data_IF_794283982820
#
_entry.id   IF_794283982820
#
_cell.length_a   1.000
_cell.length_b   1.000
_cell.length_c   1.000
_cell.angle_alpha   90.00
_cell.angle_beta   90.00
_cell.angle_gamma   90.00
#
_symmetry.space_group_name_H-M   'P 1'
#
loop_
_entity.id
_entity.type
_entity.pdbx_description
1 polymer ?
#
# COMPACT_ATOMS: atom_id res chain seq x y z
N UNK A 1 -21.04 -30.74 1.29
CA UNK A 1 -20.26 -29.70 1.51
C UNK A 1 -19.89 -28.84 0.68
N UNK A 2 -20.44 -27.03 0.44
CA UNK A 2 -20.05 -26.33 -0.05
C UNK A 2 -18.28 -25.95 -0.41
N UNK A 3 -18.27 -26.39 -1.02
CA UNK A 3 -15.96 -26.05 -1.50
C UNK A 3 -16.38 -24.64 -1.10
N UNK A 4 -15.51 -23.95 -0.05
CA UNK A 4 -14.86 -22.69 0.61
C UNK A 4 -14.12 -22.13 -0.79
N UNK A 5 -15.19 -20.98 -1.12
CA UNK A 5 -14.15 -20.44 -2.22
C UNK A 5 -12.96 -19.68 -1.76
N UNK A 6 -11.98 -19.87 -2.93
CA UNK A 6 -10.83 -19.41 -2.72
C UNK A 6 -10.93 -17.73 -2.93
N UNK A 7 -10.21 -16.96 -1.45
CA UNK A 7 -10.09 -15.29 -2.25
C UNK A 7 -9.10 -15.06 -2.24
N UNK A 8 -8.32 -14.47 -3.75
CA UNK A 8 -7.32 -13.40 -4.28
C UNK A 8 -7.44 -12.39 -4.04
N UNK A 9 -6.63 -11.78 -3.08
CA UNK A 9 -6.13 -10.51 -2.50
C UNK A 9 -5.01 -10.07 -3.63
N UNK A 10 -4.75 -9.07 -4.48
CA UNK A 10 -3.79 -7.96 -4.75
C UNK A 10 -3.40 -6.85 -3.90
N UNK A 11 -2.17 -6.93 -3.87
CA UNK A 11 -1.63 -5.28 -2.69
C UNK A 11 -0.49 -5.11 -3.11
N UNK A 12 -0.39 -3.56 -3.12
CA UNK A 12 0.82 -2.59 -3.43
C UNK A 12 0.50 -1.42 -2.79
N UNK A 13 1.49 -0.60 -2.77
CA UNK A 13 1.51 0.55 -2.00
C UNK A 13 2.83 1.33 -2.53
N UNK A 14 2.82 2.91 -2.08
CA UNK A 14 3.59 3.69 -2.46
C UNK A 14 4.01 4.05 -4.20
N UNK A 15 3.09 4.20 -4.74
CA UNK A 15 2.60 4.55 -6.44
C UNK A 15 3.69 6.23 -6.27
N UNK A 16 3.62 6.61 -5.42
CA UNK A 16 3.61 8.61 -5.13
C UNK A 16 3.54 8.96 -6.48
N UNK A 17 2.58 8.92 -6.80
CA UNK A 17 1.97 9.58 -8.13
C UNK A 17 2.07 11.60 -8.16
N UNK A 18 2.78 12.54 -9.27
CA UNK A 18 2.95 11.31 -10.84
C UNK A 18 4.27 10.77 -10.80
N UNK A 19 5.25 10.38 -9.75
CA UNK A 19 6.52 9.98 -9.70
C UNK A 19 6.78 8.74 -10.11
N UNK A 20 5.41 8.00 -10.33
CA UNK A 20 5.67 6.39 -10.71
C UNK A 20 6.38 5.84 -11.58
N UNK A 21 6.60 4.60 -11.88
CA UNK A 21 7.56 4.13 -12.34
C UNK A 21 6.44 3.39 -13.57
N UNK A 22 6.40 4.26 -14.64
CA UNK A 22 5.54 3.77 -16.05
C UNK A 22 5.90 2.54 -16.21
N UNK A 23 7.19 1.65 -16.27
CA UNK A 23 6.98 0.40 -16.68
C UNK A 23 6.53 -0.62 -14.90
N UNK A 24 6.68 -0.36 -14.53
CA UNK A 24 6.31 -0.85 -12.81
C UNK A 24 4.53 -0.62 -12.81
N UNK A 25 4.06 0.39 -13.29
CA UNK A 25 2.64 0.77 -13.50
C UNK A 25 2.14 -0.16 -14.20
N UNK A 26 2.84 -0.60 -15.68
CA UNK A 26 2.23 -1.40 -16.91
C UNK A 26 2.34 -2.89 -16.35
N UNK A 27 3.02 -3.07 -15.88
CA UNK A 27 3.45 -4.19 -15.53
C UNK A 27 2.33 -4.76 -14.22
N UNK A 28 2.36 -3.87 -12.69
CA UNK A 28 0.88 -4.23 -12.06
C UNK A 28 -0.07 -4.48 -12.33
N UNK A 29 -0.28 -3.60 -13.34
CA UNK A 29 -1.67 -3.66 -13.76
C UNK A 29 -1.53 -5.27 -14.60
N UNK A 30 -0.66 -6.20 -15.39
CA UNK A 30 -0.50 -7.13 -15.83
C UNK A 30 -0.88 -7.98 -14.79
N UNK A 31 -0.19 -7.79 -13.84
CA UNK A 31 -0.42 -8.83 -12.66
C UNK A 31 -1.36 -8.86 -11.79
N UNK A 32 -2.50 -7.44 -11.88
CA UNK A 32 -3.84 -7.41 -11.36
C UNK A 32 -4.78 -8.38 -12.63
N UNK A 33 -4.42 -8.04 -13.52
CA UNK A 33 -5.46 -8.39 -14.58
C UNK A 33 -5.30 -10.31 -15.04
N UNK A 34 -3.90 -10.92 -14.69
CA UNK A 34 -3.76 -11.86 -14.99
C UNK A 34 -4.43 -12.62 -13.36
N UNK A 35 -4.62 -12.09 -12.31
CA UNK A 35 -4.38 -13.15 -11.12
C UNK A 35 -6.28 -12.89 -10.76
N UNK A 36 -6.38 -11.83 -11.48
CA UNK A 36 -8.08 -12.04 -11.57
C UNK A 36 -8.51 -11.59 -10.21
N UNK A 37 -8.15 -10.37 -8.92
CA UNK A 37 -8.32 -10.97 -7.60
C UNK A 37 -10.12 -10.10 -7.50
N UNK A 38 -10.04 -10.95 -6.09
CA UNK A 38 -11.58 -10.61 -5.80
C UNK A 38 -11.31 -9.42 -4.66
N UNK A 39 -10.38 -8.89 -4.42
CA UNK A 39 -9.59 -7.63 -3.38
C UNK A 39 -8.39 -7.21 -4.23
N UNK A 40 -8.53 -6.15 -3.78
CA UNK A 40 -7.57 -5.45 -4.36
C UNK A 40 -7.38 -4.20 -3.17
N UNK A 41 -6.05 -4.33 -2.67
CA UNK A 41 -5.42 -3.38 -1.28
C UNK A 41 -4.61 -2.35 -1.39
N UNK A 42 -4.63 -0.93 -1.76
CA UNK A 42 -3.53 -0.18 -2.02
C UNK A 42 -3.63 0.38 -0.28
N UNK A 43 -2.09 0.04 -0.40
CA UNK A 43 -1.62 0.61 1.12
C UNK A 43 -1.23 2.00 1.68
N UNK A 44 -1.75 2.62 0.86
CA UNK A 44 -1.28 3.93 0.73
C UNK A 44 0.15 4.45 0.06
N UNK A 45 0.57 5.78 0.23
CA UNK A 45 1.58 6.21 -0.92
C UNK A 45 1.56 7.00 -2.00
N UNK A 46 -0.09 6.86 -2.10
CA UNK A 46 -0.69 6.97 -3.63
C UNK A 46 -0.39 8.07 -4.35
N UNK A 47 -0.60 9.03 -3.21
CA UNK A 47 0.26 10.37 -3.90
C UNK A 47 1.21 10.83 -3.13
N UNK A 48 2.46 11.36 -4.13
CA UNK A 48 3.48 11.91 -3.43
C UNK A 48 3.46 13.40 -2.39
N UNK A 49 2.51 14.08 -2.09
CA UNK A 49 1.90 15.23 -1.55
C UNK A 49 3.01 16.26 -1.56
N UNK A 50 3.94 16.28 -2.33
CA UNK A 50 4.99 17.41 -2.50
C UNK A 50 4.53 18.29 -1.68
N UNK A 51 3.78 19.30 -2.03
CA UNK A 51 3.34 20.64 -2.06
C UNK A 51 2.65 20.73 -0.09
N UNK A 52 2.05 19.53 0.19
CA UNK A 52 1.69 19.70 1.76
C UNK A 52 2.82 19.43 2.74
N UNK A 53 4.33 19.12 2.28
CA UNK A 53 5.51 18.61 3.33
C UNK A 53 6.05 20.18 3.99
N UNK A 54 5.88 20.21 5.22
CA UNK A 54 6.53 21.03 5.65
C UNK A 54 8.00 21.74 5.39
N UNK A 55 8.63 20.56 4.80
CA UNK A 55 10.42 20.81 4.44
C UNK A 55 10.34 21.21 2.65
N UNK A 56 9.03 21.26 1.90
CA UNK A 56 9.25 21.51 0.70
C UNK A 56 9.59 22.95 0.33
N UNK A 57 11.36 22.85 0.45
CA UNK A 57 12.12 24.11 -0.10
C UNK A 57 12.24 23.80 -1.20
N UNK A 58 12.15 23.27 -2.01
CA UNK A 58 12.59 22.68 -3.38
C UNK A 58 11.36 23.16 -4.28
N UNK A 59 11.58 24.66 -5.01
CA UNK A 59 10.64 25.13 -5.51
C UNK A 59 10.54 24.72 -6.84
N UNK A 60 11.30 23.70 -7.46
CA UNK A 60 11.81 23.97 -8.79
C UNK A 60 11.26 22.62 -9.36
N UNK A 61 10.83 21.96 -8.65
CA UNK A 61 10.41 20.13 -9.07
C UNK A 61 9.12 20.28 -9.45
N UNK A 62 8.21 20.59 -10.30
CA UNK A 62 7.39 20.33 -11.13
C UNK A 62 6.12 19.85 -11.46
N UNK A 63 5.41 19.62 -10.44
CA UNK A 63 4.45 19.65 -10.21
C UNK A 63 3.18 20.20 -9.37
N UNK A 64 2.15 20.56 -10.04
CA UNK A 64 0.82 21.43 -9.52
C UNK A 64 0.00 20.22 -8.59
N UNK A 65 -0.59 20.47 -7.41
CA UNK A 65 -1.57 19.82 -6.98
C UNK A 65 -2.76 19.12 -8.45
N UNK A 66 -3.07 19.98 -8.98
CA UNK A 66 -4.01 19.01 -10.58
C UNK A 66 -3.19 18.03 -10.89
N UNK A 67 -1.99 18.28 -11.58
CA UNK A 67 -1.38 17.25 -12.25
C UNK A 67 -0.78 15.66 -11.67
N UNK A 68 -0.88 15.91 -9.96
CA UNK A 68 -0.71 14.86 -9.31
C UNK A 68 -2.52 14.91 -9.14
N UNK A 69 -3.21 14.94 -8.90
CA UNK A 69 -4.98 14.75 -9.02
C UNK A 69 -5.21 14.07 -10.51
N UNK A 70 -4.70 14.36 -11.58
CA UNK A 70 -5.18 13.89 -12.92
C UNK A 70 -4.14 12.36 -13.10
N UNK A 71 -2.70 12.42 -12.25
CA UNK A 71 -1.97 11.20 -12.43
C UNK A 71 -2.63 10.45 -11.26
N UNK A 72 -3.20 10.13 -10.45
CA UNK A 72 -4.01 9.57 -9.54
C UNK A 72 -5.22 8.92 -9.87
N UNK A 73 -6.06 9.89 -10.80
CA UNK A 73 -7.26 10.17 -11.71
C UNK A 73 -7.18 9.10 -13.14
N UNK A 74 -5.82 9.16 -13.32
CA UNK A 74 -5.70 7.89 -14.58
C UNK A 74 -5.04 6.69 -13.98
N UNK A 75 -3.76 6.33 -13.48
CA UNK A 75 -4.19 5.29 -12.90
C UNK A 75 -5.61 4.63 -11.96
N UNK A 76 -5.99 4.97 -11.36
CA UNK A 76 -7.31 4.66 -10.40
C UNK A 76 -8.48 3.80 -11.35
N UNK A 77 -8.32 4.86 -13.01
CA UNK A 77 -8.85 4.07 -14.19
C UNK A 77 -8.69 3.02 -14.62
N UNK A 78 -7.22 2.99 -14.73
CA UNK A 78 -6.69 1.64 -15.09
C UNK A 78 -6.70 0.55 -14.39
N UNK A 79 -6.57 0.99 -13.15
CA UNK A 79 -6.32 -0.25 -11.84
C UNK A 79 -8.33 -0.89 -12.08
N UNK A 80 -9.17 0.47 -12.07
CA UNK A 80 -10.54 -0.06 -12.06
C UNK A 80 -10.74 -0.88 -13.62
N UNK A 81 -10.16 -0.69 -14.53
CA UNK A 81 -10.20 -1.36 -15.80
C UNK A 81 -9.75 -3.02 -15.26
N UNK A 82 -8.36 -3.05 -14.94
CA UNK A 82 -7.47 -4.44 -14.66
C UNK A 82 -8.55 -4.99 -13.95
N UNK A 83 -9.20 -4.61 -12.67
CA UNK A 83 -9.52 -4.81 -11.55
C UNK A 83 -11.20 -5.30 -11.88
N UNK A 84 -12.17 -5.46 -12.57
CA UNK A 84 -13.18 -5.83 -12.64
C UNK A 84 -13.79 -6.49 -12.00
N UNK A 85 -14.69 -6.38 -10.91
CA UNK A 85 -15.58 -7.07 -10.21
C UNK A 85 -14.44 -6.98 -8.68
N UNK A 86 -13.54 -6.50 -8.61
CA UNK A 86 -12.83 -6.80 -7.35
C UNK A 86 -13.67 -5.55 -6.33
N UNK A 87 -13.45 -6.15 -5.37
CA UNK A 87 -13.66 -4.87 -4.24
C UNK A 87 -12.55 -4.14 -3.92
N UNK A 88 -12.02 -2.64 -4.00
CA UNK A 88 -11.24 -1.75 -3.83
C UNK A 88 -11.29 -1.43 -3.00
N UNK A 89 -9.64 -1.11 -2.11
CA UNK A 89 -9.64 -0.26 -0.93
C UNK A 89 -8.42 0.42 -0.82
N UNK A 90 -8.17 1.33 -0.35
CA UNK A 90 -7.00 2.26 -0.31
C UNK A 90 -7.09 2.92 1.26
N UNK A 91 -5.88 2.58 1.95
CA UNK A 91 -5.51 2.96 3.05
C UNK A 91 -4.70 3.98 3.05
N UNK A 92 -4.25 5.49 3.54
CA UNK A 92 -3.58 6.34 3.67
C UNK A 92 -2.74 6.07 4.31
N UNK A 93 -1.67 6.16 3.17
CA UNK A 93 -0.23 6.29 3.94
C UNK A 93 0.47 7.64 4.09
N UNK A 94 1.06 7.74 5.31
CA UNK A 94 1.72 9.12 5.17
C UNK A 94 1.81 10.41 4.48
N UNK A 95 1.89 9.91 3.54
CA UNK A 95 1.59 11.35 1.99
C UNK A 95 0.39 11.15 2.08
N UNK A 96 -0.48 10.42 1.37
CA UNK A 96 -1.96 10.52 1.71
C UNK A 96 -2.43 11.76 2.78
N UNK A 97 -1.94 11.38 3.47
CA UNK A 97 -2.64 11.89 5.42
C UNK A 97 -2.27 13.36 5.27
N UNK A 98 -0.50 13.56 5.09
CA UNK A 98 0.04 14.79 4.90
C UNK A 98 -0.64 15.75 3.85
N UNK A 99 -1.45 15.14 2.55
CA UNK A 99 -2.31 15.76 1.19
C UNK A 99 -3.01 16.41 1.68
N UNK A 100 -4.57 15.37 2.57
CA UNK A 100 -5.32 15.83 2.76
C UNK A 100 -5.94 16.18 4.16
N UNK A 101 -5.33 15.30 5.52
CA UNK A 101 -5.46 15.86 6.70
C UNK A 101 -4.55 17.38 6.94
N UNK A 102 -4.88 18.16 6.86
CA UNK A 102 -4.07 19.29 6.69
C UNK A 102 -4.16 19.57 8.55
N UNK A 103 -3.25 19.65 8.65
CA UNK A 103 -2.49 20.26 9.96
C UNK A 103 -2.82 21.16 10.55
N UNK A 104 -3.60 22.08 11.40
CA UNK A 104 -3.92 23.60 11.26
C UNK A 104 -2.78 24.21 11.52
N UNK A 105 -1.57 24.33 11.86
CA UNK A 105 -0.34 24.66 11.52
C UNK A 105 0.31 25.06 10.50
N UNK A 106 -0.79 24.82 9.22
CA UNK A 106 0.11 24.81 7.61
C UNK A 106 -0.82 25.86 7.49
N UNK A 107 -0.64 27.35 7.51
CA UNK A 107 -1.50 28.51 6.81
C UNK A 107 -1.16 28.18 5.67
N UNK A 108 -2.72 27.55 4.75
CA UNK A 108 -2.97 27.82 3.34
C UNK A 108 -4.35 27.80 3.68
N UNK A 109 -5.04 28.09 4.26
CA UNK A 109 -6.83 27.68 4.23
C UNK A 109 -7.24 28.25 3.01
N UNK A 110 -6.62 28.83 1.89
CA UNK A 110 -7.02 28.92 0.97
C UNK A 110 -6.81 27.75 -0.29
N UNK A 111 -5.70 26.96 0.35
CA UNK A 111 -5.02 25.64 -0.52
C UNK A 111 -6.01 24.26 -0.25
N UNK A 112 -6.41 24.54 1.08
CA UNK A 112 -7.11 22.89 1.55
C UNK A 112 -8.30 23.00 0.93
N UNK A 113 -9.01 23.24 0.19
CA UNK A 113 -10.02 22.82 -0.86
C UNK A 113 -9.46 22.14 -2.05
N UNK A 114 -8.55 22.92 -3.09
CA UNK A 114 -8.00 22.46 -3.90
C UNK A 114 -7.09 21.15 -4.02
N UNK A 115 -6.58 20.62 -2.64
CA UNK A 115 -5.88 19.79 -2.37
C UNK A 115 -7.02 18.18 -1.98
N UNK A 116 -8.12 18.12 -1.65
CA UNK A 116 -8.92 17.15 -1.00
C UNK A 116 -9.56 16.47 -2.67
N UNK A 117 -8.73 15.23 -2.86
CA UNK A 117 -9.60 14.56 -4.43
C UNK A 117 -11.23 14.37 -4.14
N UNK A 118 -11.88 14.28 -3.12
CA UNK A 118 -13.44 14.34 -3.12
C UNK A 118 -13.80 15.60 -3.67
N UNK A 119 -13.01 17.03 -3.68
CA UNK A 119 -13.41 17.86 -4.72
C UNK A 119 -13.34 17.84 -6.47
N UNK A 120 -11.88 16.92 -6.57
CA UNK A 120 -11.87 16.71 -7.66
C UNK A 120 -12.39 15.81 -9.03
N UNK A 121 -13.91 16.16 -9.36
CA UNK A 121 -14.56 15.45 -9.59
C UNK A 121 -13.67 14.27 -10.57
N UNK A 122 -13.05 14.29 -11.27
CA UNK A 122 -12.01 13.38 -12.04
C UNK A 122 -11.53 12.39 -11.05
N UNK A 123 -11.20 12.34 -10.37
CA UNK A 123 -10.57 11.48 -8.71
C UNK A 123 -11.58 11.00 -8.35
N UNK A 124 -12.88 11.88 -7.62
CA UNK A 124 -13.90 11.81 -7.77
C UNK A 124 -14.64 10.53 -7.99
N UNK A 125 -14.92 10.39 -9.12
CA UNK A 125 -15.40 9.71 -9.78
C UNK A 125 -14.77 8.05 -10.45
N UNK A 126 -13.46 8.03 -10.46
CA UNK A 126 -12.83 7.14 -10.37
C UNK A 126 -12.69 6.26 -9.13
N UNK A 127 -13.15 6.94 -7.60
CA UNK A 127 -12.88 6.54 -6.53
C UNK A 127 -14.27 6.13 -5.67
N UNK A 128 -15.15 6.42 -6.50
CA UNK A 128 -16.85 6.11 -6.41
C UNK A 128 -17.07 4.76 -5.33
N UNK A 129 -16.49 3.69 -6.16
CA UNK A 129 -16.17 2.23 -5.47
C UNK A 129 -15.59 1.53 -4.90
N UNK A 130 -14.15 2.55 -4.17
CA UNK A 130 -13.12 2.46 -3.51
C UNK A 130 -13.54 2.57 -2.12
N UNK A 131 -13.52 1.61 -1.28
CA UNK A 131 -13.85 1.92 0.38
C UNK A 131 -12.34 2.59 0.66
N UNK A 132 -12.49 4.08 0.87
CA UNK A 132 -11.01 4.69 1.23
C UNK A 132 -10.87 4.44 3.27
N UNK A 133 -9.54 4.39 3.24
CA UNK A 133 -9.34 4.52 5.17
C UNK A 133 -8.76 5.46 5.33
N UNK A 134 -9.39 6.97 5.41
CA UNK A 134 -8.50 7.98 5.58
C UNK A 134 -8.46 8.05 6.95
N UNK A 135 -7.27 8.94 6.97
CA UNK A 135 -6.20 8.79 7.93
C UNK A 135 -4.97 7.84 8.02
N UNK A 136 -3.97 8.10 8.72
CA UNK A 136 -2.35 7.73 8.46
C UNK A 136 -2.47 7.49 10.04
N UNK A 137 -1.75 6.31 10.82
CA UNK A 137 -1.43 6.04 12.29
C UNK A 137 -0.98 4.34 12.28
N UNK A 138 -0.48 4.61 13.83
CA UNK A 138 -0.09 2.82 13.62
C UNK A 138 -1.80 2.11 14.23
N UNK A 139 -2.72 2.84 14.30
CA UNK A 139 -4.19 2.26 14.99
C UNK A 139 -4.93 2.04 13.71
N UNK A 140 -4.25 2.30 12.47
CA UNK A 140 -5.12 2.25 10.98
C UNK A 140 -4.78 1.13 10.11
N UNK A 141 -5.53 -0.31 10.35
CA UNK A 141 -5.39 -1.05 9.30
C UNK A 141 -6.75 -1.53 8.61
N UNK A 142 -6.72 -2.33 8.14
CA UNK A 142 -7.56 -3.10 7.16
C UNK A 142 -7.86 -4.64 8.37
N UNK A 143 -8.66 -5.46 8.55
CA UNK A 143 -8.16 -7.00 8.65
C UNK A 143 -9.29 -7.80 8.01
N UNK A 144 -8.52 -9.04 6.84
CA UNK A 144 -9.68 -9.85 6.88
C UNK A 144 -9.43 -11.38 6.64
N UNK A 145 -9.96 -11.44 7.72
CA UNK A 145 -9.59 -13.00 8.26
C UNK A 145 -8.27 -12.92 9.06
N UNK A 146 -7.37 -13.49 9.15
CA UNK A 146 -6.14 -13.14 10.06
C UNK A 146 -5.11 -12.98 9.06
N UNK A 147 -5.71 -11.85 7.76
CA UNK A 147 -4.72 -10.70 7.38
C UNK A 147 -4.58 -9.27 7.94
N UNK A 148 -3.55 -9.45 8.16
CA UNK A 148 -3.39 -7.34 8.51
C UNK A 148 -3.18 -6.47 7.90
N UNK A 149 -3.77 -5.51 6.64
CA UNK A 149 -2.85 -4.67 6.09
C UNK A 149 -2.77 -3.54 6.74
N UNK A 150 -1.86 -2.50 6.50
CA UNK A 150 -1.56 -1.14 7.17
C UNK A 150 -0.66 -0.42 5.78
N UNK A 151 -0.25 0.64 6.34
CA UNK A 151 0.40 1.31 4.97
C UNK A 151 1.82 0.94 6.34
N UNK A 152 1.88 1.20 7.97
CA UNK A 152 3.45 1.28 8.50
C UNK A 152 3.93 2.21 8.83
N UNK A 153 4.19 2.33 10.09
CA UNK A 153 4.67 3.67 10.50
C UNK A 153 6.24 3.80 10.56
N UNK A 154 6.54 2.21 10.91
CA UNK A 154 7.87 2.00 11.48
C UNK A 154 9.02 1.80 9.76
N UNK A 155 10.16 2.58 10.36
CA UNK A 155 11.23 2.42 8.92
C UNK A 155 12.48 1.02 9.46
N UNK A 156 12.71 1.32 10.46
CA UNK A 156 13.49 0.16 11.55
C UNK A 156 12.93 -1.49 11.15
N UNK A 157 13.84 -2.19 10.94
CA UNK A 157 13.69 -3.74 10.79
C UNK A 157 13.20 -4.44 12.55
N UNK A 158 13.48 -3.47 13.62
CA UNK A 158 13.25 -3.56 14.74
C UNK A 158 12.06 -3.04 14.91
N UNK A 159 11.58 -2.29 13.89
CA UNK A 159 10.39 -1.07 14.58
C UNK A 159 9.28 -2.47 13.65
N UNK A 160 9.52 -2.39 12.42
CA UNK A 160 8.40 -3.32 11.29
C UNK A 160 8.29 -4.62 11.84
N UNK A 161 9.40 -5.48 12.64
CA UNK A 161 9.02 -6.43 13.76
C UNK A 161 7.85 -6.10 15.04
N UNK A 162 7.92 -5.18 15.72
CA UNK A 162 7.03 -4.86 16.83
C UNK A 162 5.72 -4.40 16.41
N UNK A 163 5.79 -3.89 15.21
CA UNK A 163 4.23 -3.39 14.51
C UNK A 163 3.60 -5.24 14.49
N UNK A 164 4.08 -5.69 13.45
CA UNK A 164 3.41 -6.94 13.09
C UNK A 164 2.90 -7.72 14.12
N UNK A 165 3.92 -7.96 15.51
CA UNK A 165 3.76 -8.45 16.59
C UNK A 165 2.11 -7.57 17.18
N UNK A 166 2.57 -6.73 17.06
CA UNK A 166 1.25 -5.87 18.34
C UNK A 166 0.11 -6.02 17.24
N UNK A 167 0.33 -5.61 16.17
CA UNK A 167 -1.05 -5.69 14.94
C UNK A 167 -1.64 -6.75 13.94
N UNK A 168 -0.93 -8.07 14.15
CA UNK A 168 -1.19 -8.65 13.76
C UNK A 168 -2.12 -10.07 14.36
N UNK A 169 -2.72 -11.28 14.23
CA UNK A 169 -3.00 -12.18 15.45
C UNK A 169 -1.48 -13.47 15.27
N UNK A 170 -1.98 -14.29 16.48
CA UNK A 170 -0.89 -15.31 15.91
C UNK A 170 -0.89 -15.95 14.96
N UNK A 171 -0.52 -16.68 14.28
CA UNK A 171 -0.42 -17.48 13.01
C UNK A 171 -1.28 -16.28 11.70
N UNK A 172 -1.11 -15.08 11.79
CA UNK A 172 -1.35 -14.13 10.85
C UNK A 172 -0.58 -13.71 9.75
N UNK A 173 -1.09 -13.00 8.99
CA UNK A 173 -0.08 -12.24 8.16
C UNK A 173 -0.22 -11.27 8.23
N UNK A 174 0.65 -9.71 8.62
CA UNK A 174 0.74 -8.54 8.45
C UNK A 174 1.52 -8.25 6.63
N UNK A 175 0.92 -7.39 6.00
CA UNK A 175 0.86 -6.86 4.67
C UNK A 175 1.37 -5.02 5.28
N UNK A 176 2.31 -4.51 4.95
CA UNK A 176 2.48 -3.57 5.14
C UNK A 176 3.54 -2.74 3.68
N UNK A 177 3.18 -1.30 3.54
CA UNK A 177 4.11 -0.68 2.57
C UNK A 177 5.12 0.40 3.59
N UNK A 178 5.24 1.43 3.01
CA UNK A 178 6.02 2.61 3.86
C UNK A 178 7.53 2.44 3.25
N UNK A 179 8.59 0.96 4.00
CA UNK A 179 9.70 1.47 3.98
C UNK A 179 9.94 1.07 2.37
N UNK A 180 9.45 0.80 1.66
CA UNK A 180 10.05 0.66 -0.13
C UNK A 180 10.82 -0.40 -0.26
N UNK A 181 10.84 -1.10 1.04
CA UNK A 181 11.57 -2.63 0.96
C UNK A 181 10.53 -3.83 0.50
N UNK A 182 11.22 -4.48 -0.61
CA UNK A 182 9.69 -5.60 -1.16
C UNK A 182 10.91 -6.70 -0.17
N UNK A 183 9.75 -7.10 0.91
CA UNK A 183 10.03 -8.61 2.08
C UNK A 183 8.53 -9.79 1.31
N UNK A 184 9.57 -11.17 0.99
CA UNK A 184 8.76 -12.61 0.69
C UNK A 184 8.27 -12.40 2.35
N UNK A 185 7.43 -13.28 2.25
CA UNK A 185 6.80 -13.58 3.82
C UNK A 185 7.67 -14.74 4.53
N UNK A 186 7.87 -14.01 5.06
CA UNK A 186 8.95 -14.42 6.48
C UNK A 186 8.18 -14.43 8.00
N UNK A 187 8.21 -16.01 8.31
CA UNK A 187 8.41 -15.68 9.66
C UNK A 187 9.02 -14.63 10.92
N UNK A 188 8.42 -13.93 11.56
CA UNK A 188 9.10 -13.03 12.70
C UNK A 188 10.29 -14.00 13.30
N UNK A 189 11.33 -13.49 13.49
CA UNK A 189 12.27 -14.24 14.67
C UNK A 189 12.52 -13.44 15.63
N UNK A 190 12.35 -13.60 16.70
CA UNK A 190 13.30 -12.55 17.69
C UNK A 190 14.18 -13.55 18.67
N UNK A 191 15.50 -13.07 18.17
CA UNK A 191 16.99 -13.66 19.28
C UNK A 191 16.95 -15.19 18.99
N UNK A 192 16.73 -15.51 17.71
CA UNK A 192 16.85 -17.18 16.93
C UNK A 192 15.13 -17.90 17.91
N UNK A 193 14.42 -17.38 18.24
CA UNK A 193 12.80 -17.71 18.45
C UNK A 193 12.42 -17.08 17.47
N UNK A 194 11.46 -18.30 16.32
CA UNK A 194 10.25 -18.32 15.41
C UNK A 194 9.08 -17.92 16.47
N UNK A 195 8.98 -16.46 16.05
CA UNK A 195 7.61 -16.71 16.46
C UNK A 195 6.24 -16.69 15.46
N UNK A 196 5.00 -16.82 15.82
CA UNK A 196 3.50 -17.26 15.15
C UNK A 196 3.14 -16.11 14.56
N UNK A 197 4.18 -15.29 13.67
CA UNK A 197 3.55 -14.11 13.03
C UNK A 197 4.48 -13.84 11.64
N UNK A 198 3.47 -13.40 10.85
CA UNK A 198 4.29 -13.29 9.36
C UNK A 198 4.06 -12.27 8.77
N UNK A 199 4.92 -11.67 7.74
CA UNK A 199 5.16 -10.24 7.33
C UNK A 199 5.58 -10.13 6.14
N UNK A 200 4.81 -9.29 5.16
CA UNK A 200 5.05 -9.39 3.81
C UNK A 200 5.50 -7.99 3.34
N UNK A 201 5.98 -7.73 2.73
CA UNK A 201 5.89 -6.18 2.13
C UNK A 201 5.68 -5.98 0.61
N UNK A 202 4.95 -4.76 -0.31
CA UNK A 202 5.13 -5.08 -2.14
C UNK A 202 5.98 -3.95 -2.35
N UNK A 203 7.10 -3.52 -1.55
CA UNK A 203 7.79 -2.44 -1.99
C UNK A 203 7.00 -1.28 -2.54
N UNK A 204 8.19 -0.35 -3.72
CA UNK A 204 7.50 0.84 -4.27
C UNK A 204 7.27 1.10 -5.59
N UNK A 205 6.88 1.57 -5.92
CA UNK A 205 6.00 1.47 -7.33
C UNK A 205 6.39 3.23 -8.00
N UNK A 206 7.66 3.69 -7.02
CA UNK A 206 7.63 5.29 -7.77
C UNK A 206 8.84 5.07 -8.13
N UNK A 207 9.64 5.91 -9.25
CA UNK A 207 10.64 6.48 -9.97
C UNK A 207 10.88 6.98 -8.94
N UNK A 208 12.45 6.24 -8.60
CA UNK A 208 12.96 6.40 -7.39
C UNK A 208 14.06 7.48 -7.80
N UNK A 209 14.54 7.73 -8.93
CA UNK A 209 15.37 9.05 -9.24
C UNK A 209 14.77 10.36 -9.59
N UNK A 210 13.56 10.39 -9.57
CA UNK A 210 12.90 11.68 -9.10
C UNK A 210 12.24 11.65 -7.87
N UNK A 211 12.91 10.86 -6.85
CA UNK A 211 12.58 11.22 -5.07
C UNK A 211 14.39 11.64 -4.79
N UNK A 212 14.70 12.92 -5.38
CA UNK A 212 15.69 13.57 -4.94
C UNK A 212 15.78 13.88 -3.29
N UNK A 213 14.66 14.01 -2.76
CA UNK A 213 15.09 14.36 -0.93
C UNK A 213 15.54 13.39 -0.34
N UNK A 214 15.26 11.81 -0.76
CA UNK A 214 15.70 10.52 0.32
C UNK A 214 17.35 10.32 -0.89
N UNK A 215 17.99 9.85 -0.08
CA UNK A 215 19.07 10.02 0.03
C UNK A 215 20.26 8.45 -0.44
N UNK A 216 20.68 8.39 -1.98
CA UNK A 216 20.97 7.13 -2.49
C UNK A 216 21.12 6.28 -1.26
N UNK A 217 21.91 6.70 0.01
CA UNK A 217 22.10 4.83 1.02
C UNK A 217 20.45 4.82 1.36
N UNK A 218 19.79 5.69 1.75
CA UNK A 218 18.47 5.24 2.15
C UNK A 218 17.76 4.17 1.23
N UNK A 219 17.96 4.55 -0.16
CA UNK A 219 17.51 4.05 -1.64
C UNK A 219 17.78 2.58 -1.43
N UNK A 220 19.16 1.84 -0.84
CA UNK A 220 19.10 0.36 -0.68
C UNK A 220 18.33 -0.83 -0.55
N UNK A 221 18.03 -1.43 -1.22
CA UNK A 221 17.59 -2.05 -0.55
C UNK A 221 15.45 -1.97 -1.16
N UNK A 222 15.48 -1.01 -1.59
CA UNK A 222 14.44 -0.63 -1.97
C UNK A 222 14.18 -1.57 -3.45
N UNK A 223 12.72 -1.46 -3.82
CA UNK A 223 12.25 -2.61 -4.90
C UNK A 223 10.92 -2.41 -5.24
N UNK A 224 10.71 -3.20 -6.01
CA UNK A 224 9.37 -3.00 -7.00
C UNK A 224 8.20 -4.27 -6.56
N UNK A 225 7.35 -4.72 -6.07
CA UNK A 225 6.58 -5.93 -6.73
C UNK A 225 5.22 -5.69 -5.99
N UNK A 226 4.50 -7.07 -5.86
CA UNK A 226 3.27 -6.80 -5.57
C UNK A 226 2.86 -8.41 -4.65
N UNK A 227 1.99 -8.20 -4.04
CA UNK A 227 2.09 -9.62 -2.93
C UNK A 227 0.68 -9.64 -3.37
N UNK A 228 0.26 -10.96 -4.05
CA UNK A 228 -0.35 -11.80 -4.61
C UNK A 228 -1.09 -12.98 -3.29
N UNK A 229 -2.29 -12.80 -2.74
CA UNK A 229 -2.46 -13.79 -1.61
C UNK A 229 -3.91 -14.95 -1.81
N UNK A 230 -3.39 -16.15 -1.80
CA UNK A 230 -4.78 -16.59 -2.07
C UNK A 230 -5.40 -17.19 -0.64
N UNK A 231 -6.46 -17.16 -0.33
CA UNK A 231 -6.69 -17.16 1.19
C UNK A 231 -8.30 -18.29 1.13
N UNK A 232 -7.96 -19.22 1.86
CA UNK A 232 -8.83 -20.61 1.92
C UNK A 232 -9.71 -20.26 3.11
N UNK A 233 -10.31 -19.41 3.52
CA UNK A 233 -11.16 -19.44 4.94
C UNK A 233 -12.25 -18.84 5.33
N UNK A 234 -13.06 -19.41 5.79
CA UNK A 234 -14.58 -18.71 5.99
C UNK A 234 -14.61 -17.72 7.25
N UNK A 235 -15.35 -16.92 7.44
CA UNK A 235 -15.57 -15.98 7.90
C UNK A 235 -16.16 -16.88 9.82
N UNK A 236 -16.13 -17.99 9.49
CA UNK A 236 -16.79 -19.26 10.96
C UNK A 236 -14.96 -19.34 11.61
N UNK A 237 -14.17 -19.72 10.93
CA UNK A 237 -12.92 -19.71 11.84
C UNK A 237 -12.32 -18.87 12.56
N UNK A 238 -12.89 -17.77 12.49
CA UNK A 238 -12.41 -16.56 14.29
C UNK A 238 -12.03 -17.62 15.17
N UNK A 239 -12.40 -18.48 15.46
CA UNK A 239 -12.80 -19.08 16.90
C UNK A 239 -11.68 -20.56 16.70
N UNK A 240 -11.61 -20.84 15.74
CA UNK A 240 -10.50 -21.76 15.36
C UNK A 240 -9.03 -21.47 15.23
N UNK A 241 -8.60 -20.27 14.97
CA UNK A 241 -7.35 -20.42 15.08
C UNK A 241 -6.71 -19.86 16.09
N UNK A 242 -6.43 -20.33 16.99
CA UNK A 242 -5.30 -20.76 17.96
C UNK A 242 -4.60 -22.27 17.72
N UNK A 243 -5.13 -22.98 17.11
CA UNK A 243 -4.61 -24.37 16.66
C UNK A 243 -4.21 -24.73 15.33
N UNK A 244 -4.45 -23.82 14.18
CA UNK A 244 -4.29 -24.47 12.50
C UNK A 244 -2.95 -23.82 12.34
N UNK A 245 -2.23 -24.62 11.60
CA UNK A 245 -1.40 -23.48 10.45
C UNK A 245 -2.45 -23.10 9.77
N UNK A 246 -2.04 -21.44 9.04
CA UNK A 246 -1.98 -21.11 8.01
C UNK A 246 -2.50 -21.33 6.67
N UNK A 247 -3.77 -22.02 6.12
CA UNK A 247 -3.64 -22.70 4.68
C UNK A 247 -4.04 -21.47 3.83
N UNK A 248 -2.57 -20.11 3.90
CA UNK A 248 -2.77 -19.01 2.27
C UNK A 248 -1.77 -19.51 1.94
N UNK A 249 -1.71 -19.33 0.76
CA UNK A 249 -0.35 -19.24 -0.69
C UNK A 249 -0.17 -18.08 -0.75
N UNK A 250 0.87 -17.27 -0.22
CA UNK A 250 1.28 -16.11 -0.09
C UNK A 250 2.63 -16.04 -1.33
N UNK A 251 2.45 -15.13 -2.32
CA UNK A 251 2.96 -14.93 -3.46
C UNK A 251 3.68 -13.61 -3.53
N UNK A 252 4.80 -13.45 -3.44
CA UNK A 252 5.52 -11.71 -3.92
C UNK A 252 6.13 -11.93 -4.94
N UNK A 253 5.21 -11.14 -6.02
CA UNK A 253 6.17 -11.29 -7.86
C UNK A 253 7.27 -9.68 -7.27
N UNK A 254 8.42 -10.14 -7.33
CA UNK A 254 9.06 -8.70 -7.62
C UNK A 254 9.01 -8.66 -9.47
N UNK A 255 9.22 -7.09 -9.94
CA UNK A 255 9.58 -6.62 -10.92
C UNK A 255 11.27 -6.91 -10.86
N UNK A 256 11.83 -7.97 -11.75
CA UNK A 256 13.21 -7.84 -12.08
C UNK A 256 13.70 -6.40 -12.37
N UNK A 257 14.52 -5.53 -11.57
CA UNK A 257 15.03 -4.06 -11.49
C UNK A 257 16.09 -3.96 -13.27
N UNK A 258 15.17 -4.01 -14.34
CA UNK A 258 16.18 -3.50 -15.47
C UNK A 258 17.14 -2.44 -15.41
N UNK A 259 17.82 -2.15 -14.13
CA UNK A 259 19.09 -1.50 -13.93
C UNK A 259 20.36 -2.48 -14.52
N UNK A 260 20.69 -2.54 -15.67
CA UNK A 260 21.89 -2.54 -16.28
C UNK A 260 22.04 -2.17 -18.25
#
# INVERSE_FOLDING_TARGET
MAGEKTKRIAVWSCLHAPITSKGYFDWLLGQIEGYKPHYIVNLGDWYEGKWAKRWAKHKDEGWSVLEEHQAVATQARAINQASKGAKRIWLYGNHDDNAFNVHPDRTADDIVPALRWCENKDVARELEDWKVLAKYGHDRYLRLGPITFQHGCELSKAGVKRETVYYSTPFGLRVSGHTHRPAQVEQLDLNGALLPYYQANPGCGADWDKMHYVDRLNKQGWGRGVVLIESCGTEQSRTAYASKQWDAEVRIHSMADERF
#
